data_IF_807440241525
#
_entry.id   IF_807440241525
#
_cell.length_a   1.000
_cell.length_b   1.000
_cell.length_c   1.000
_cell.angle_alpha   90.00
_cell.angle_beta   90.00
_cell.angle_gamma   90.00
#
_symmetry.space_group_name_H-M   'P 1'
#
loop_
_entity.id
_entity.type
_entity.pdbx_description
1 polymer ?
#
# COMPACT_ATOMS: atom_id res chain seq x y z
N UNK A 1 13.98 0.92 -24.00
CA UNK A 1 13.47 2.37 -23.61
C UNK A 1 11.78 1.77 -23.67
N UNK A 2 10.98 0.66 -24.52
CA UNK A 2 10.22 0.81 -24.90
C UNK A 2 9.22 -0.56 -23.63
N UNK A 3 9.91 -1.38 -23.13
CA UNK A 3 9.64 -1.86 -21.51
C UNK A 3 9.42 -1.30 -20.33
N UNK A 4 10.21 0.24 -20.46
CA UNK A 4 9.88 0.80 -19.40
C UNK A 4 8.80 1.70 -19.34
N UNK A 5 8.61 2.39 -20.82
CA UNK A 5 7.34 3.23 -20.93
C UNK A 5 6.23 1.73 -20.83
N UNK A 6 5.93 1.04 -21.41
CA UNK A 6 5.05 -0.34 -21.16
C UNK A 6 4.58 -0.34 -19.35
N UNK A 7 5.53 -0.82 -18.58
CA UNK A 7 5.64 -0.86 -17.00
C UNK A 7 5.45 0.58 -16.89
N UNK A 8 5.49 1.85 -17.15
CA UNK A 8 5.41 2.89 -16.23
C UNK A 8 3.51 3.38 -17.31
N UNK A 9 3.14 2.55 -18.07
CA UNK A 9 1.72 2.64 -18.62
C UNK A 9 0.31 2.34 -17.99
N UNK A 10 -0.45 2.48 -18.36
CA UNK A 10 -1.91 2.27 -17.73
C UNK A 10 -2.04 1.19 -16.90
N UNK A 11 -1.61 -0.49 -17.42
CA UNK A 11 -1.38 -1.41 -17.44
C UNK A 11 -0.70 -1.94 -15.77
N UNK A 12 0.87 -0.69 -16.08
CA UNK A 12 1.71 -1.12 -15.00
C UNK A 12 1.84 -0.15 -13.95
N UNK A 13 0.88 0.89 -14.11
CA UNK A 13 0.03 1.50 -12.83
C UNK A 13 -0.62 0.91 -11.96
N UNK A 14 -1.50 0.20 -12.97
CA UNK A 14 -2.52 -0.93 -12.02
C UNK A 14 -2.38 -2.40 -11.33
N UNK A 15 -1.32 -2.89 -11.90
CA UNK A 15 -0.39 -3.71 -11.61
C UNK A 15 0.31 -3.35 -10.28
N UNK A 16 1.18 -2.15 -9.84
CA UNK A 16 1.57 -1.79 -8.81
C UNK A 16 0.29 -1.01 -7.85
N UNK A 17 -0.62 -0.75 -8.28
CA UNK A 17 -1.86 -0.17 -7.72
C UNK A 17 -2.38 -1.65 -6.40
N UNK A 18 -2.52 -2.66 -6.90
CA UNK A 18 -2.72 -3.98 -6.63
C UNK A 18 -1.43 -4.41 -5.85
N UNK A 19 -0.26 -4.33 -6.41
CA UNK A 19 0.73 -5.02 -4.93
C UNK A 19 0.51 -3.88 -3.93
N UNK A 20 0.89 -2.33 -4.27
CA UNK A 20 0.41 -1.71 -3.05
C UNK A 20 -1.19 -2.24 -1.86
N UNK A 21 -1.96 -2.29 -2.56
CA UNK A 21 -2.90 -2.86 -1.86
C UNK A 21 -2.85 -4.20 -1.34
N UNK A 22 -2.40 -5.15 -1.87
CA UNK A 22 -2.07 -6.04 -0.80
C UNK A 22 -0.86 -6.20 0.19
N UNK A 23 0.30 -5.45 0.08
CA UNK A 23 1.29 -5.02 0.63
C UNK A 23 0.28 -4.24 1.94
N UNK A 24 -0.42 -3.38 1.70
CA UNK A 24 -1.03 -2.57 2.67
C UNK A 24 -2.00 -3.35 3.42
N UNK A 25 -3.11 -4.40 2.76
CA UNK A 25 -3.74 -5.39 3.63
C UNK A 25 -2.82 -5.92 4.67
N UNK A 26 -2.05 -6.52 3.71
CA UNK A 26 -1.15 -7.92 4.74
C UNK A 26 -0.35 -6.49 5.68
N UNK A 27 0.26 -5.32 5.80
CA UNK A 27 0.32 -4.47 6.81
C UNK A 27 -0.57 -4.02 7.94
N UNK A 28 -1.93 -4.35 7.32
CA UNK A 28 -3.14 -3.82 8.41
C UNK A 28 -3.03 -4.96 9.16
N UNK A 29 -3.37 -6.35 8.68
CA UNK A 29 -3.35 -7.51 9.51
C UNK A 29 -2.60 -7.96 10.23
N UNK A 30 -1.11 -7.32 10.24
CA UNK A 30 0.21 -7.33 10.77
C UNK A 30 -0.10 -6.52 12.16
N UNK A 31 -0.55 -4.96 11.91
CA UNK A 31 -0.94 -3.97 12.81
C UNK A 31 -2.19 -4.53 13.60
N UNK A 32 -3.04 -5.06 13.49
CA UNK A 32 -4.27 -5.63 14.29
C UNK A 32 -3.44 -6.76 15.27
N UNK A 33 -2.88 -7.83 14.47
CA UNK A 33 -2.24 -8.92 15.23
C UNK A 33 -1.17 -8.36 16.40
N UNK A 34 -0.76 -7.39 16.43
CA UNK A 34 0.59 -6.43 16.71
C UNK A 34 -0.15 -6.03 17.84
N UNK A 35 -1.33 -5.13 17.80
CA UNK A 35 -2.22 -4.63 19.04
C UNK A 35 -3.52 -5.68 19.61
N UNK A 36 -3.30 -6.97 19.29
CA UNK A 36 -3.85 -8.21 20.04
C UNK A 36 -3.59 -8.72 20.70
N UNK A 37 -2.29 -9.35 20.30
CA UNK A 37 -1.31 -10.55 20.34
C UNK A 37 -0.19 -9.92 21.71
N UNK A 38 0.13 -8.40 21.79
CA UNK A 38 1.29 -8.37 22.13
C UNK A 38 0.95 -7.39 23.70
N UNK A 39 0.61 -7.71 25.21
CA UNK A 39 0.05 -6.70 25.88
C UNK A 39 1.28 -5.76 26.06
N UNK A 40 2.59 -5.81 26.06
CA UNK A 40 3.22 -5.24 26.27
C UNK A 40 4.29 -4.48 25.39
N UNK A 41 2.85 -4.64 24.06
CA UNK A 41 3.60 -3.74 23.17
C UNK A 41 3.96 -1.90 23.10
N UNK A 42 4.75 -2.35 22.71
CA UNK A 42 5.61 -1.10 22.30
C UNK A 42 4.90 0.62 21.46
N UNK A 43 5.03 1.25 22.28
CA UNK A 43 4.45 2.63 21.48
C UNK A 43 4.89 2.93 20.35
N UNK A 44 6.07 2.97 20.30
CA UNK A 44 6.96 3.19 18.88
C UNK A 44 7.06 1.84 17.98
N UNK A 45 6.74 0.56 18.65
CA UNK A 45 6.63 -0.18 17.20
C UNK A 45 4.96 -0.40 16.53
N UNK A 46 4.07 0.07 17.94
CA UNK A 46 2.57 0.36 17.21
C UNK A 46 2.36 1.29 15.84
N UNK A 47 3.01 2.52 16.37
CA UNK A 47 3.28 3.91 15.09
C UNK A 47 3.64 3.33 14.27
N UNK A 48 4.97 2.56 14.43
CA UNK A 48 6.07 2.00 12.87
C UNK A 48 5.45 1.23 12.06
N UNK A 49 4.22 0.52 12.60
CA UNK A 49 3.54 -0.11 11.68
C UNK A 49 2.38 0.21 11.22
N UNK A 50 1.72 1.30 12.51
CA UNK A 50 0.37 2.32 11.57
C UNK A 50 0.94 3.22 10.19
N UNK A 51 2.10 4.09 10.32
CA UNK A 51 2.66 4.69 9.35
C UNK A 51 2.94 3.39 8.28
N UNK A 52 3.60 2.15 8.40
CA UNK A 52 3.88 1.54 7.36
C UNK A 52 2.45 0.83 6.29
N UNK A 53 1.39 0.66 7.18
CA UNK A 53 0.28 0.42 6.57
C UNK A 53 -0.35 1.44 5.91
N UNK A 54 -0.54 2.91 6.67
CA UNK A 54 -0.83 3.80 5.85
C UNK A 54 0.21 4.19 4.58
N UNK A 55 1.34 4.33 4.51
CA UNK A 55 1.88 4.31 3.19
C UNK A 55 1.50 3.67 1.88
N UNK A 56 1.46 2.14 2.61
CA UNK A 56 1.07 1.19 1.56
C UNK A 56 -0.36 1.53 0.91
N UNK A 57 -1.22 1.74 1.86
CA UNK A 57 -2.59 1.80 1.35
C UNK A 57 -2.93 2.93 0.74
N UNK A 58 -2.76 4.04 1.28
CA UNK A 58 -2.24 5.84 0.57
C UNK A 58 -1.87 5.52 -1.19
N UNK A 59 -0.58 4.92 -1.26
CA UNK A 59 0.24 4.61 -2.00
C UNK A 59 -1.08 3.64 -3.50
N UNK A 60 -1.71 2.88 -2.65
CA UNK A 60 -2.57 1.87 -3.34
C UNK A 60 -3.62 3.18 -4.12
N UNK A 61 -4.36 3.47 -3.01
CA UNK A 61 -5.53 4.77 -3.11
C UNK A 61 -5.05 5.80 -4.30
N UNK A 62 -3.97 6.11 -4.03
CA UNK A 62 -3.68 7.09 -5.11
C UNK A 62 -2.56 6.60 -6.70
N UNK A 63 -2.26 5.36 -6.17
CA UNK A 63 -2.54 4.90 -8.13
C UNK A 63 -4.06 4.51 -8.53
N UNK A 64 -4.55 4.00 -7.91
CA UNK A 64 -6.05 4.30 -8.33
C UNK A 64 -6.76 5.01 -8.61
N UNK A 65 -6.69 6.73 -7.91
CA UNK A 65 -7.28 7.65 -8.38
C UNK A 65 -6.63 8.34 -9.64
N UNK A 66 -5.13 8.45 -9.51
CA UNK A 66 -4.49 8.95 -10.74
C UNK A 66 -4.83 7.90 -12.18
N UNK A 67 -5.10 6.48 -12.17
CA UNK A 67 -5.54 6.06 -13.47
C UNK A 67 -6.75 6.60 -13.33
N UNK A 68 -8.05 6.50 -12.76
CA UNK A 68 -9.21 7.50 -12.75
C UNK A 68 -9.51 9.01 -13.61
N UNK A 69 -8.44 9.58 -13.43
CA UNK A 69 -8.20 10.81 -13.89
C UNK A 69 -7.78 10.82 -15.39
N UNK A 70 -6.97 9.68 -15.97
CA UNK A 70 -6.62 9.48 -17.05
C UNK A 70 -7.71 8.73 -18.36
N UNK A 71 -8.87 8.25 -17.22
CA UNK A 71 -9.92 7.74 -18.32
C UNK A 71 -10.77 8.32 -18.83
N UNK A 72 -10.99 9.58 -18.61
CA UNK A 72 -11.80 10.67 -18.26
C UNK A 72 -11.51 11.78 -19.56
#
# INVERSE_FOLDING_TARGET
MENFKAFLGPKGLLAFGIIFLILGLLALVWLILYQEADPDRTFRGSIARAIATSIFLGAAIFLFLTRMSVLF
#
